data_IF_773493493774
#
_entry.id   IF_773493493774
#
_cell.length_a   1.000
_cell.length_b   1.000
_cell.length_c   1.000
_cell.angle_alpha   90.00
_cell.angle_beta   90.00
_cell.angle_gamma   90.00
#
_symmetry.space_group_name_H-M   'P 1'
#
loop_
_entity.id
_entity.type
_entity.pdbx_description
1 polymer ?
#
# COMPACT_ATOMS: atom_id res chain seq x y z
N UNK A 1 -0.36 -24.12 37.76
CA UNK A 1 -1.65 -24.77 36.47
C UNK A 1 -1.80 -23.22 35.89
N UNK A 2 -1.05 -22.93 34.98
CA UNK A 2 -1.53 -21.85 34.04
C UNK A 2 -0.53 -21.33 32.37
N UNK A 3 -0.90 -22.94 32.24
CA UNK A 3 0.39 -22.59 30.07
C UNK A 3 -0.94 -23.44 29.58
N UNK A 4 -2.18 -23.69 29.88
CA UNK A 4 -2.89 -24.59 28.93
C UNK A 4 -4.19 -23.36 27.75
N UNK A 5 -4.28 -22.13 28.95
CA UNK A 5 -5.48 -21.26 28.17
C UNK A 5 -4.93 -21.23 26.42
N UNK A 6 -3.64 -20.42 26.57
CA UNK A 6 -3.26 -19.50 25.20
C UNK A 6 -2.93 -20.51 23.64
N UNK A 7 -3.15 -22.07 24.21
CA UNK A 7 -3.08 -22.94 23.10
C UNK A 7 -4.42 -23.61 22.12
N UNK A 8 -5.42 -23.10 23.20
CA UNK A 8 -6.72 -23.40 22.44
C UNK A 8 -7.19 -22.47 21.85
N UNK A 9 -6.84 -21.10 22.18
CA UNK A 9 -7.14 -19.59 21.53
C UNK A 9 -6.99 -19.47 20.33
N UNK A 10 -5.38 -20.61 19.70
CA UNK A 10 -4.56 -20.92 18.42
C UNK A 10 -5.42 -21.68 17.57
N UNK A 11 -6.08 -22.56 18.05
CA UNK A 11 -6.37 -23.98 17.31
C UNK A 11 -7.88 -23.76 17.26
N UNK A 12 -8.51 -22.48 17.58
CA UNK A 12 -10.02 -21.88 16.90
C UNK A 12 -9.82 -21.18 15.55
N UNK A 13 -8.42 -20.74 15.68
CA UNK A 13 -8.56 -19.86 14.31
C UNK A 13 -8.35 -20.73 12.97
N UNK A 14 -8.09 -21.93 12.66
CA UNK A 14 -7.58 -22.69 11.95
C UNK A 14 -9.02 -23.32 11.38
N UNK A 15 -10.57 -23.10 11.42
CA UNK A 15 -11.31 -23.86 10.93
C UNK A 15 -12.40 -23.24 10.30
N UNK A 16 -11.81 -22.64 9.29
CA UNK A 16 -13.06 -21.67 8.23
C UNK A 16 -12.39 -21.61 6.87
N UNK A 17 -12.13 -23.21 5.99
CA UNK A 17 -11.49 -22.88 4.71
C UNK A 17 -12.94 -22.94 3.98
N UNK A 18 -13.00 -21.54 3.94
CA UNK A 18 -14.01 -21.17 2.24
C UNK A 18 -12.98 -21.01 1.40
N UNK A 19 -13.20 -21.58 0.41
CA UNK A 19 -12.52 -21.40 -0.81
C UNK A 19 -13.00 -19.72 -1.13
N UNK A 20 -12.41 -18.63 -0.93
CA UNK A 20 -13.05 -17.70 -1.31
C UNK A 20 -11.60 -17.23 -2.30
N UNK A 21 -12.09 -17.15 -3.34
CA UNK A 21 -11.13 -16.11 -4.39
C UNK A 21 -11.35 -14.71 -3.82
N UNK A 22 -11.03 -14.39 -2.77
CA UNK A 22 -11.39 -13.23 -2.36
C UNK A 22 -9.76 -12.13 -3.01
N UNK A 23 -10.13 -10.94 -2.58
CA UNK A 23 -9.13 -9.39 -3.30
C UNK A 23 -7.59 -10.14 -2.54
N UNK A 24 -6.92 -10.65 -3.47
CA UNK A 24 -5.66 -11.30 -3.34
C UNK A 24 -4.80 -9.76 -4.15
N UNK A 25 -4.27 -9.73 -3.02
CA UNK A 25 -3.18 -8.35 -3.88
C UNK A 25 -1.82 -9.22 -4.76
N UNK A 26 -2.07 -8.51 -5.82
CA UNK A 26 -1.15 -8.97 -6.82
C UNK A 26 0.35 -8.49 -6.64
N UNK A 27 0.26 -6.98 -6.25
CA UNK A 27 0.97 -5.69 -6.19
C UNK A 27 1.55 -5.24 -5.02
N UNK A 28 2.69 -4.70 -4.66
CA UNK A 28 2.74 -4.18 -3.43
C UNK A 28 2.14 -2.43 -3.36
N UNK A 29 2.36 -1.68 -4.57
CA UNK A 29 1.97 -0.33 -4.09
C UNK A 29 0.60 -0.31 -4.99
N UNK A 30 -0.20 -0.83 -5.75
CA UNK A 30 -1.04 -0.98 -6.52
C UNK A 30 -2.46 -1.80 -5.81
N UNK A 31 -3.29 -0.77 -6.22
CA UNK A 31 -4.55 -2.13 -5.62
C UNK A 31 -5.58 -2.73 -7.34
N UNK A 32 -5.84 -3.63 -6.92
CA UNK A 32 -6.91 -4.25 -7.71
C UNK A 32 -8.14 -3.78 -7.75
N UNK A 33 -9.36 -4.08 -8.34
CA UNK A 33 -10.42 -3.10 -8.29
C UNK A 33 -11.26 -4.66 -7.51
N UNK A 34 -10.99 -5.15 -6.95
CA UNK A 34 -11.65 -6.50 -6.16
C UNK A 34 -12.11 -5.56 -4.51
N UNK A 35 -12.91 -6.46 -4.51
CA UNK A 35 -13.00 -6.65 -2.74
C UNK A 35 -13.17 -7.62 -2.22
N UNK A 36 -13.37 -7.63 -0.39
CA UNK A 36 -13.69 -9.22 0.21
C UNK A 36 -15.26 -9.37 -0.27
N UNK A 37 -15.43 -10.74 -0.45
CA UNK A 37 -16.68 -11.13 -0.32
C UNK A 37 -17.78 -11.15 1.01
N UNK A 38 -18.97 -10.76 0.86
CA UNK A 38 -19.46 -10.27 2.36
C UNK A 38 -19.53 -11.20 3.61
N UNK A 39 -19.10 -10.67 4.27
CA UNK A 39 -18.55 -11.37 5.70
C UNK A 39 -17.07 -12.15 5.57
N UNK A 40 -16.17 -12.08 4.93
CA UNK A 40 -15.04 -12.37 4.49
C UNK A 40 -13.89 -11.46 5.83
N UNK A 41 -13.04 -11.90 6.10
CA UNK A 41 -12.27 -11.48 6.82
C UNK A 41 -10.72 -11.46 6.63
N UNK A 42 -9.96 -10.43 6.60
CA UNK A 42 -8.70 -10.59 6.50
C UNK A 42 -7.58 -10.15 7.08
N UNK A 43 -6.04 -10.68 7.70
CA UNK A 43 -5.26 -9.80 8.03
C UNK A 43 -4.46 -9.86 7.08
N UNK A 44 -3.76 -8.43 7.17
CA UNK A 44 -2.60 -8.13 6.24
C UNK A 44 -1.25 -7.61 7.45
N UNK A 45 -0.23 -7.78 7.10
CA UNK A 45 1.14 -7.40 7.53
C UNK A 45 1.68 -6.88 6.39
N UNK A 46 2.24 -5.56 6.49
CA UNK A 46 2.68 -4.98 5.15
C UNK A 46 4.30 -4.55 5.92
N UNK A 47 5.20 -4.58 5.26
CA UNK A 47 6.30 -4.11 5.66
C UNK A 47 7.13 -2.92 4.52
N UNK A 48 7.11 -1.68 4.68
CA UNK A 48 8.15 -0.72 3.60
C UNK A 48 9.29 -0.32 4.21
N UNK A 49 10.12 -0.44 3.75
CA UNK A 49 11.29 -0.19 3.76
C UNK A 49 11.83 1.06 2.25
N UNK A 50 12.28 2.12 3.11
CA UNK A 50 12.77 2.88 1.91
C UNK A 50 14.38 3.25 2.64
N UNK A 51 15.08 3.53 1.03
CA UNK A 51 16.97 3.48 1.69
C UNK A 51 17.16 4.77 0.24
N UNK A 52 18.42 5.06 0.84
CA UNK A 52 18.97 6.35 0.21
C UNK A 52 18.67 7.50 -0.02
N UNK A 53 18.96 8.49 0.31
CA UNK A 53 18.86 9.97 0.19
C UNK A 53 20.06 10.66 0.19
N UNK A 54 20.23 11.78 -0.12
CA UNK A 54 21.02 12.63 -1.36
C UNK A 54 22.75 12.71 -0.42
N UNK A 55 22.70 12.23 1.15
CA UNK A 55 23.75 11.99 1.36
C UNK A 55 23.87 11.73 2.99
N UNK A 56 24.71 10.32 3.46
CA UNK A 56 24.65 9.65 4.37
C UNK A 56 23.83 8.84 4.53
N UNK A 57 23.75 8.00 5.28
CA UNK A 57 22.84 6.73 5.64
C UNK A 57 21.62 7.24 5.84
N UNK A 58 20.40 6.74 5.30
CA UNK A 58 19.07 7.26 5.48
C UNK A 58 18.45 5.69 5.23
N UNK A 59 17.39 4.79 6.35
CA UNK A 59 16.44 4.24 6.20
C UNK A 59 15.11 4.61 6.72
N UNK A 60 14.29 4.26 6.20
CA UNK A 60 12.96 4.64 6.94
C UNK A 60 12.43 3.11 6.70
N UNK A 61 11.56 2.66 7.83
CA UNK A 61 10.70 1.03 8.21
C UNK A 61 9.39 1.57 8.62
N UNK A 62 8.33 1.28 7.63
CA UNK A 62 7.12 0.95 8.10
C UNK A 62 6.02 0.35 8.25
N UNK A 63 5.85 -0.46 9.30
CA UNK A 63 5.49 -1.72 9.52
C UNK A 63 3.83 -1.13 9.69
N UNK A 64 3.09 -1.59 8.84
CA UNK A 64 1.26 -1.61 8.83
C UNK A 64 0.63 -3.02 9.29
N UNK A 65 -0.33 -3.02 9.73
CA UNK A 65 -1.39 -4.17 9.91
C UNK A 65 -2.63 -3.37 9.50
N UNK A 66 -3.54 -4.54 8.53
CA UNK A 66 -4.70 -3.74 8.02
C UNK A 66 -5.30 -5.36 8.47
N UNK A 67 -6.69 -4.92 9.14
CA UNK A 67 -7.82 -5.73 9.29
C UNK A 67 -8.94 -5.34 8.03
N UNK A 68 -8.97 -6.14 7.15
CA UNK A 68 -10.15 -5.88 6.09
C UNK A 68 -11.20 -6.93 6.52
N UNK A 69 -12.65 -6.44 6.37
CA UNK A 69 -13.93 -7.01 6.26
C UNK A 69 -14.82 -6.59 4.87
N UNK A 70 -15.12 -7.36 4.37
CA UNK A 70 -16.53 -7.56 3.33
C UNK A 70 -17.57 -7.11 4.20
N UNK A 71 -18.05 -6.04 3.88
CA UNK A 71 -19.15 -5.50 4.27
C UNK A 71 -20.47 -6.16 3.38
N UNK A 72 -20.33 -6.31 2.04
CA UNK A 72 -20.78 -6.89 0.75
C UNK A 72 -20.62 -7.06 -0.15
N UNK A 73 -20.55 -7.75 -0.91
CA UNK A 73 -19.73 -8.27 -2.07
C UNK A 73 -19.10 -7.20 -3.15
N UNK A 74 -19.47 -6.20 -2.39
CA UNK A 74 -19.10 -4.82 -3.55
C UNK A 74 -18.85 -3.99 -2.73
N UNK A 75 -18.05 -3.90 -0.78
CA UNK A 75 -17.98 -3.43 -0.53
C UNK A 75 -17.21 -3.45 0.53
N UNK A 76 -15.86 -3.29 0.70
CA UNK A 76 -14.81 -3.38 2.08
C UNK A 76 -14.71 -2.35 2.27
N UNK A 77 -14.32 -2.40 3.82
CA UNK A 77 -14.04 -1.46 5.23
C UNK A 77 -12.45 -2.53 5.83
N UNK A 78 -11.84 -1.35 5.84
CA UNK A 78 -10.18 -1.75 6.48
C UNK A 78 -9.69 -0.94 7.26
N UNK A 79 -9.29 -1.35 8.40
CA UNK A 79 -8.70 -0.84 9.61
C UNK A 79 -7.54 -0.65 9.79
N UNK A 80 -6.39 0.08 9.64
CA UNK A 80 -5.10 0.04 9.96
C UNK A 80 -4.47 0.84 10.86
N UNK A 81 -3.68 0.25 11.39
CA UNK A 81 -2.80 0.50 12.73
C UNK A 81 -1.26 0.71 11.82
N UNK A 82 -0.37 1.76 11.75
CA UNK A 82 1.13 2.26 11.19
C UNK A 82 2.04 2.29 12.29
N UNK A 83 3.00 1.71 11.61
CA UNK A 83 4.06 2.54 12.98
C UNK A 83 5.27 2.78 11.65
N UNK A 84 6.19 3.80 12.16
CA UNK A 84 6.97 4.54 11.79
C UNK A 84 8.35 4.42 12.85
N UNK A 85 9.88 4.14 11.83
CA UNK A 85 10.89 4.20 12.32
C UNK A 85 11.93 4.85 11.30
N UNK A 86 13.06 5.94 11.36
CA UNK A 86 13.84 6.64 10.77
C UNK A 86 15.25 6.43 11.44
N UNK A 87 15.96 5.66 10.76
CA UNK A 87 17.08 6.18 10.94
C UNK A 87 17.99 6.77 9.92
N UNK A 88 18.75 7.81 10.67
CA UNK A 88 18.97 9.09 9.32
C UNK A 88 20.69 9.80 10.25
N UNK A 89 21.84 9.53 9.46
CA UNK A 89 23.01 10.51 9.78
C UNK A 89 23.11 12.00 9.42
N UNK A 90 21.65 11.87 8.55
CA UNK A 90 21.71 13.39 8.01
C UNK A 90 20.84 14.26 8.31
N UNK A 91 21.48 15.57 8.65
CA UNK A 91 21.60 16.88 9.52
C UNK A 91 19.43 17.02 9.54
N UNK A 92 19.01 17.07 8.29
CA UNK A 92 17.75 17.49 7.70
C UNK A 92 16.60 16.02 8.01
N UNK A 93 17.10 15.07 8.42
CA UNK A 93 16.60 14.08 8.82
C UNK A 93 16.56 13.44 10.14
N UNK A 94 15.75 13.90 11.13
CA UNK A 94 15.80 13.57 12.15
C UNK A 94 15.24 12.30 12.76
N UNK A 95 16.76 11.33 13.37
CA UNK A 95 15.92 10.20 13.82
C UNK A 95 14.67 10.03 14.71
N UNK A 96 13.88 9.34 14.00
CA UNK A 96 12.74 8.56 14.95
C UNK A 96 12.40 6.93 15.49
N UNK A 97 12.33 6.83 16.89
CA UNK A 97 12.34 5.39 17.28
C UNK A 97 11.44 4.79 16.58
N UNK A 98 11.40 3.11 16.88
CA UNK A 98 10.05 2.42 16.15
C UNK A 98 8.95 3.04 17.32
N UNK A 99 8.04 3.18 16.93
CA UNK A 99 6.36 3.51 17.43
C UNK A 99 5.46 3.72 16.69
N UNK A 100 4.14 3.45 16.96
CA UNK A 100 3.20 3.90 16.28
C UNK A 100 3.23 5.28 15.49
N UNK A 101 2.16 5.45 14.27
CA UNK A 101 2.20 6.80 14.10
C UNK A 101 1.06 7.04 13.46
N UNK A 102 -0.11 5.98 13.61
CA UNK A 102 -1.58 6.58 13.34
C UNK A 102 -2.24 5.19 12.88
N UNK A 103 -3.58 5.84 12.85
CA UNK A 103 -4.44 4.93 12.18
C UNK A 103 -5.41 5.29 11.32
N UNK A 104 -5.31 4.72 10.16
CA UNK A 104 -6.25 5.02 9.59
C UNK A 104 -7.77 3.97 8.67
N UNK A 105 -9.10 4.42 8.52
CA UNK A 105 -10.11 4.30 7.89
C UNK A 105 -10.33 3.80 6.60
N UNK A 106 -10.26 2.79 5.68
CA UNK A 106 -10.76 2.58 4.22
C UNK A 106 -11.80 1.80 4.01
N UNK A 107 -12.42 2.42 2.95
CA UNK A 107 -13.71 2.12 2.19
C UNK A 107 -13.40 1.66 0.59
N UNK A 108 -13.14 0.92 0.05
CA UNK A 108 -13.57 0.08 -1.05
C UNK A 108 -14.47 0.04 -1.63
N UNK A 109 -15.04 0.36 -2.97
CA UNK A 109 -16.48 0.05 -3.79
C UNK A 109 -16.13 -0.48 -5.46
N UNK A 110 -15.97 -1.40 -5.51
CA UNK A 110 -16.05 -2.06 -6.62
C UNK A 110 -17.72 -1.77 -7.21
N UNK A 111 -16.98 -1.05 -8.67
CA UNK A 111 -18.21 -0.24 -9.08
C UNK A 111 -19.36 -1.27 -10.19
N UNK A 112 -18.36 -2.10 -10.61
CA UNK A 112 -18.56 -3.62 -11.47
C UNK A 112 -18.38 -5.20 -10.92
N UNK A 113 -18.84 -5.97 -11.74
CA UNK A 113 -18.71 -7.32 -11.54
C UNK A 113 -17.37 -7.81 -12.21
N UNK A 114 -16.55 -8.28 -11.89
CA UNK A 114 -14.90 -8.59 -12.41
C UNK A 114 -15.03 -9.20 -13.49
N UNK A 115 -14.66 -8.08 -14.62
CA UNK A 115 -14.97 -8.87 -16.37
C UNK A 115 -16.26 -8.60 -16.83
N UNK A 116 -17.41 -7.84 -15.96
CA UNK A 116 -18.66 -7.34 -16.53
C UNK A 116 -18.18 -6.41 -17.29
N UNK A 117 -17.06 -5.85 -17.51
CA UNK A 117 -16.80 -4.46 -18.95
C UNK A 117 -15.68 -5.13 -18.82
N UNK A 118 -14.92 -3.81 -20.27
CA UNK A 118 -13.69 -4.32 -20.43
C UNK A 118 -12.81 -3.51 -19.53
N UNK A 119 -12.80 -2.68 -18.58
CA UNK A 119 -11.77 -2.12 -17.24
C UNK A 119 -12.56 -2.28 -15.98
N UNK A 120 -12.20 -2.96 -15.32
CA UNK A 120 -12.95 -2.97 -13.55
C UNK A 120 -12.56 -2.35 -12.91
N UNK A 121 -13.68 -0.54 -12.59
CA UNK A 121 -13.29 0.38 -11.85
C UNK A 121 -13.96 0.19 -10.27
N UNK A 122 -12.68 0.54 -9.63
CA UNK A 122 -13.14 1.06 -7.76
C UNK A 122 -13.21 2.16 -7.09
N UNK A 123 -13.84 2.43 -6.55
CA UNK A 123 -13.49 4.05 -5.84
C UNK A 123 -12.90 3.64 -4.45
N UNK A 124 -11.93 4.19 -3.85
CA UNK A 124 -11.62 4.17 -2.34
C UNK A 124 -11.57 5.12 -1.65
N UNK A 125 -11.88 5.17 -0.84
CA UNK A 125 -11.52 6.93 0.60
C UNK A 125 -11.13 5.91 1.45
N UNK A 126 -10.09 6.52 1.77
CA UNK A 126 -9.24 6.53 3.55
C UNK A 126 -9.28 7.99 4.54
N UNK A 127 -9.63 7.76 5.29
CA UNK A 127 -9.65 8.80 6.43
C UNK A 127 -8.40 8.44 7.45
N UNK A 128 -7.13 9.21 7.88
CA UNK A 128 -6.41 9.10 8.43
C UNK A 128 -6.34 9.77 10.11
N UNK A 129 -6.24 9.41 10.88
CA UNK A 129 -5.53 10.04 12.22
C UNK A 129 -4.16 9.35 12.49
N UNK A 130 -2.82 10.60 13.02
CA UNK A 130 -1.94 10.15 13.27
C UNK A 130 -0.86 11.37 14.18
N UNK A 131 -1.20 11.34 15.21
CA UNK A 131 -0.13 12.30 16.33
C UNK A 131 -1.13 13.60 16.07
N UNK A 132 -1.00 15.03 15.12
CA UNK A 132 -1.41 16.03 15.02
C UNK A 132 -1.75 16.19 13.04
N UNK A 133 -1.96 15.14 13.07
CA UNK A 133 -1.97 15.27 11.42
C UNK A 133 -3.52 14.59 11.00
N UNK A 134 -4.01 15.18 10.10
CA UNK A 134 -5.31 13.78 9.60
C UNK A 134 -5.32 13.82 8.14
N UNK A 135 -5.08 12.95 7.91
CA UNK A 135 -4.93 12.32 6.26
C UNK A 135 -6.52 11.93 5.60
N UNK A 136 -6.46 12.60 4.33
CA UNK A 136 -7.29 11.87 3.67
C UNK A 136 -7.30 11.48 2.30
N UNK A 137 -7.22 10.20 2.06
CA UNK A 137 -6.70 9.80 0.36
C UNK A 137 -8.02 9.45 -0.50
N UNK A 138 -8.33 9.66 -1.59
CA UNK A 138 -9.14 9.28 -2.46
C UNK A 138 -8.43 8.42 -3.79
N UNK A 139 -8.78 7.54 -4.03
CA UNK A 139 -8.40 6.66 -5.45
C UNK A 139 -9.46 6.03 -6.46
N UNK A 140 -8.99 6.47 -7.43
CA UNK A 140 -9.79 5.43 -8.81
C UNK A 140 -8.52 4.42 -9.34
N UNK A 141 -8.97 3.30 -8.86
CA UNK A 141 -8.64 2.00 -9.50
C UNK A 141 -9.45 1.37 -10.43
N UNK A 142 -7.93 0.91 -11.29
CA UNK A 142 -8.56 0.43 -13.12
C UNK A 142 -7.78 -0.59 -13.08
N UNK A 143 -8.77 -1.92 -13.02
CA UNK A 143 -7.73 -3.04 -12.98
C UNK A 143 -8.25 -4.14 -14.13
N UNK A 144 -7.79 -5.18 -14.76
CA UNK A 144 -8.05 -6.11 -15.76
C UNK A 144 -7.62 -6.86 -15.32
N UNK A 145 -7.92 -8.20 -15.50
CA UNK A 145 -7.48 -9.49 -15.74
C UNK A 145 -7.85 -10.14 -17.18
N UNK A 146 -6.60 -10.42 -18.18
CA UNK A 146 -6.25 -10.69 -19.64
C UNK A 146 -5.98 -12.52 -19.44
N UNK A 147 -6.90 -13.41 -19.38
CA UNK A 147 -6.14 -14.74 -19.50
C UNK A 147 -4.76 -15.08 -18.04
N UNK A 148 -3.76 -15.01 -18.52
CA UNK A 148 -2.19 -15.24 -17.22
C UNK A 148 -1.76 -13.91 -16.51
N UNK A 149 -2.54 -12.30 -17.62
CA UNK A 149 -1.72 -11.35 -17.56
C UNK A 149 -2.97 -10.38 -16.35
N UNK A 150 -2.36 -10.09 -15.14
CA UNK A 150 -2.99 -8.72 -13.97
C UNK A 150 -2.98 -7.62 -14.16
N UNK A 151 -3.41 -6.63 -14.39
CA UNK A 151 -2.67 -5.39 -14.80
C UNK A 151 -3.57 -4.23 -13.77
N UNK A 152 -3.30 -3.78 -13.58
CA UNK A 152 -3.73 -2.32 -12.83
C UNK A 152 -3.51 -0.72 -12.59
N UNK A 153 -4.14 0.21 -12.66
CA UNK A 153 -3.86 1.49 -12.58
C UNK A 153 -4.52 2.10 -11.88
N UNK A 154 -3.61 3.07 -10.64
CA UNK A 154 -4.52 3.35 -9.78
C UNK A 154 -4.23 5.11 -10.00
N UNK A 155 -4.89 6.24 -9.49
CA UNK A 155 -4.94 7.46 -9.73
C UNK A 155 -5.74 7.98 -8.16
N UNK A 156 -4.72 8.26 -7.38
CA UNK A 156 -4.60 8.90 -6.03
C UNK A 156 -4.63 10.59 -5.88
N UNK A 157 -5.31 11.01 -4.92
CA UNK A 157 -5.10 11.90 -4.22
C UNK A 157 -5.63 12.15 -2.75
N UNK A 158 -4.28 12.80 -2.36
CA UNK A 158 -4.07 12.36 -0.61
C UNK A 158 -3.94 13.97 -0.04
N UNK A 159 -4.64 14.35 0.50
CA UNK A 159 -4.64 15.55 1.80
C UNK A 159 -4.04 15.36 2.89
N UNK A 160 -3.00 16.09 3.47
CA UNK A 160 -2.53 15.75 4.82
C UNK A 160 -2.27 17.01 5.06
N UNK A 161 -3.61 17.07 6.54
CA UNK A 161 -3.64 18.38 7.18
C UNK A 161 -2.86 18.49 8.46
N UNK A 162 -1.85 18.96 8.96
CA UNK A 162 -1.34 19.72 10.05
C UNK A 162 -2.57 20.56 10.93
N UNK A 163 -2.71 20.01 12.00
CA UNK A 163 -4.08 20.86 12.85
C UNK A 163 -3.90 21.59 13.35
N UNK A 164 -2.45 21.81 14.29
CA UNK A 164 -1.65 22.82 15.29
C UNK A 164 -1.64 24.13 14.25
N UNK A 165 -0.35 24.04 13.23
CA UNK A 165 0.25 24.68 12.09
C UNK A 165 -1.18 25.34 11.21
N UNK A 166 -2.10 24.24 11.14
CA UNK A 166 -2.94 24.71 9.64
C UNK A 166 -2.64 24.27 8.68
N UNK A 167 -1.29 23.83 8.43
CA UNK A 167 -0.51 23.71 7.14
C UNK A 167 -1.09 22.30 6.62
N UNK A 168 -1.26 22.42 5.12
CA UNK A 168 -1.74 21.43 4.40
C UNK A 168 -0.53 21.06 3.61
N UNK A 169 -0.10 19.53 3.21
CA UNK A 169 0.43 19.30 2.14
C UNK A 169 -0.78 18.55 1.04
N UNK A 170 -0.57 18.01 0.03
CA UNK A 170 -0.90 17.10 -1.21
C UNK A 170 -0.26 16.62 -2.38
N UNK A 171 -0.63 15.20 -2.22
CA UNK A 171 -0.07 14.04 -3.45
C UNK A 171 -1.36 13.68 -3.74
N UNK A 172 -0.40 13.95 -5.27
CA UNK A 172 -0.71 13.40 -6.18
C UNK A 172 0.17 12.24 -6.66
N UNK A 173 -0.93 11.29 -7.20
CA UNK A 173 0.22 9.87 -7.17
C UNK A 173 -0.74 9.17 -8.23
N UNK A 174 0.44 8.26 -9.35
CA UNK A 174 -0.13 7.10 -9.99
C UNK A 174 0.55 6.09 -10.00
N UNK A 175 0.40 4.37 -9.73
CA UNK A 175 0.61 3.67 -9.45
C UNK A 175 0.24 2.75 -10.59
N UNK A 176 0.65 1.86 -10.98
CA UNK A 176 0.15 0.81 -11.93
C UNK A 176 1.33 -0.21 -12.03
N UNK A 177 0.55 -1.51 -12.69
CA UNK A 177 1.63 -2.25 -12.85
C UNK A 177 0.81 -3.73 -13.80
N UNK A 178 1.93 -4.77 -13.73
CA UNK A 178 1.64 -5.60 -15.13
C UNK A 178 1.95 -6.69 -14.45
N UNK A 179 1.27 -7.58 -14.20
CA UNK A 179 1.61 -9.47 -13.29
C UNK A 179 1.94 -10.45 -14.69
N UNK A 180 2.50 -11.04 -14.38
CA UNK A 180 2.07 -13.00 -16.04
C UNK A 180 2.49 -13.90 -14.52
N UNK A 181 1.53 -14.26 -14.53
CA UNK A 181 0.72 -15.99 -13.85
C UNK A 181 1.78 -17.22 -14.46
N UNK A 182 2.95 -17.10 -13.92
CA UNK A 182 4.14 -17.98 -14.53
C UNK A 182 3.73 -19.27 -14.27
N UNK A 183 2.78 -19.62 -13.03
CA UNK A 183 2.45 -21.02 -12.58
C UNK A 183 1.30 -20.54 -11.70
N UNK A 184 0.15 -21.62 -11.52
CA UNK A 184 -0.94 -21.44 -10.59
C UNK A 184 -0.94 -20.29 -9.27
N UNK A 185 0.26 -20.79 -8.69
CA UNK A 185 0.43 -19.94 -7.81
C UNK A 185 1.14 -18.69 -7.66
N UNK A 186 1.66 -18.07 -8.70
CA UNK A 186 3.19 -17.59 -9.10
C UNK A 186 2.83 -16.97 -9.76
N UNK A 187 3.18 -15.51 -9.62
CA UNK A 187 3.07 -14.26 -10.49
C UNK A 187 4.11 -13.28 -10.71
N UNK A 188 5.07 -12.85 -11.97
CA UNK A 188 6.17 -11.99 -11.52
C UNK A 188 5.41 -10.72 -12.92
N UNK A 189 5.93 -10.01 -12.09
CA UNK A 189 5.52 -8.52 -13.08
C UNK A 189 6.39 -7.58 -13.08
N UNK A 190 6.12 -6.34 -13.04
CA UNK A 190 6.44 -5.12 -13.20
C UNK A 190 5.41 -3.88 -12.49
N UNK A 191 6.03 -2.81 -11.73
CA UNK A 191 5.32 -2.12 -10.82
C UNK A 191 5.44 -0.73 -10.90
N UNK A 192 5.00 0.49 -11.25
CA UNK A 192 5.58 1.85 -11.26
C UNK A 192 4.83 2.46 -10.88
N UNK A 193 5.68 3.57 -9.91
CA UNK A 193 5.42 4.80 -9.02
C UNK A 193 5.27 6.21 -9.31
N UNK A 194 4.72 6.71 -9.51
CA UNK A 194 4.86 8.48 -9.74
C UNK A 194 4.35 9.28 -8.77
N UNK A 195 5.13 9.79 -8.20
CA UNK A 195 4.34 10.47 -7.01
C UNK A 195 4.83 11.78 -6.82
N UNK A 196 3.90 13.06 -6.84
CA UNK A 196 3.89 14.07 -6.78
C UNK A 196 3.66 14.69 -5.45
N UNK A 197 4.31 15.72 -5.03
CA UNK A 197 3.89 16.56 -3.65
C UNK A 197 4.21 18.26 -4.06
N UNK A 198 2.97 18.49 -3.62
CA UNK A 198 2.31 20.00 -3.72
C UNK A 198 2.22 20.83 -2.34
N UNK A 199 2.70 22.00 -2.23
CA UNK A 199 2.20 22.67 -1.22
C UNK A 199 0.71 23.14 -0.95
N UNK A 200 0.14 23.19 -0.25
CA UNK A 200 -1.16 23.22 0.27
C UNK A 200 -1.98 22.11 -0.58
N UNK A 201 -3.32 23.06 -0.92
CA UNK A 201 -3.74 22.33 -2.05
C UNK A 201 -4.09 22.29 -3.19
N UNK A 202 -2.63 21.73 -4.06
CA UNK A 202 -2.34 21.65 -5.17
C UNK A 202 -2.03 22.61 -5.69
N UNK A 203 -1.21 24.06 -4.91
CA UNK A 203 -0.71 24.74 -5.79
C UNK A 203 0.44 24.70 -6.22
N UNK A 204 1.40 24.76 -5.75
CA UNK A 204 2.51 24.76 -6.04
C UNK A 204 3.50 23.39 -5.94
N UNK A 205 3.83 22.84 -6.95
CA UNK A 205 4.53 21.57 -6.93
C UNK A 205 6.02 21.59 -6.37
N UNK A 206 5.86 20.80 -5.14
CA UNK A 206 7.57 20.99 -4.50
C UNK A 206 8.45 19.88 -4.69
N UNK A 207 8.07 18.79 -5.35
CA UNK A 207 8.78 17.32 -5.91
C UNK A 207 8.12 16.64 -6.80
N UNK A 208 8.65 16.09 -7.54
CA UNK A 208 8.00 14.63 -8.07
C UNK A 208 9.24 13.16 -8.55
N UNK A 209 8.47 11.97 -8.30
CA UNK A 209 9.32 11.38 -8.55
C UNK A 209 9.22 9.98 -8.76
N UNK A 210 9.60 9.47 -9.99
CA UNK A 210 8.70 8.29 -11.11
C UNK A 210 10.23 7.07 -10.61
N UNK A 211 9.18 5.95 -10.10
CA UNK A 211 10.11 4.64 -9.59
C UNK A 211 9.47 3.67 -10.41
N UNK A 212 10.14 2.67 -10.44
CA UNK A 212 9.92 1.17 -11.33
C UNK A 212 10.50 0.27 -10.91
N UNK A 213 10.08 -0.90 -10.89
CA UNK A 213 11.27 -2.26 -10.73
C UNK A 213 9.83 -3.29 -10.89
N UNK A 214 10.58 -4.74 -10.11
CA UNK A 214 10.25 -5.83 -10.25
C UNK A 214 9.31 -6.02 -9.35
N UNK A 215 8.21 -6.88 -9.09
CA UNK A 215 7.18 -7.24 -8.52
C UNK A 215 7.09 -8.93 -8.91
N UNK A 216 6.87 -9.35 -7.44
CA UNK A 216 6.21 -10.97 -7.61
C UNK A 216 5.38 -11.07 -6.12
N UNK A 217 4.19 -12.19 -6.34
CA UNK A 217 3.35 -12.42 -5.76
C UNK A 217 3.41 -13.60 -5.81
N UNK A 218 2.97 -14.62 -4.91
CA UNK A 218 2.77 -16.17 -4.41
C UNK A 218 1.53 -16.21 -3.91
N UNK A 219 0.23 -17.34 -4.11
CA UNK A 219 -1.09 -17.14 -4.03
C UNK A 219 -1.25 -18.54 -2.89
N UNK A 220 -0.84 -18.60 -1.97
CA UNK A 220 -1.35 -19.98 -1.29
C UNK A 220 -3.11 -20.18 -0.96
N UNK A 221 -3.11 -21.21 -0.29
CA UNK A 221 -4.51 -21.17 0.04
C UNK A 221 -5.59 -20.48 0.64
N UNK A 222 -5.44 -19.94 1.26
CA UNK A 222 -5.13 -19.30 2.73
C UNK A 222 -4.23 -18.31 3.07
N UNK A 223 -3.40 -17.87 2.39
CA UNK A 223 -2.20 -16.76 2.09
C UNK A 223 -2.04 -16.40 1.33
N UNK A 224 -1.26 -15.33 1.36
CA UNK A 224 -0.85 -14.81 0.24
C UNK A 224 0.74 -13.82 0.80
N UNK A 225 1.98 -13.83 -0.35
CA UNK A 225 2.59 -13.30 -0.09
C UNK A 225 2.96 -12.25 -1.57
N UNK A 226 3.18 -10.84 -1.37
CA UNK A 226 3.37 -10.07 -2.42
C UNK A 226 4.88 -9.58 -2.23
N UNK A 227 5.58 -9.33 -2.92
CA UNK A 227 7.22 -8.41 -3.11
C UNK A 227 7.47 -7.47 -4.31
N UNK A 228 7.37 -6.33 -3.68
CA UNK A 228 8.32 -5.63 -4.39
C UNK A 228 9.30 -4.51 -4.00
N UNK A 229 10.11 -4.41 -5.18
CA UNK A 229 11.46 -3.58 -5.10
C UNK A 229 11.50 -2.32 -6.32
N UNK A 230 11.46 -0.99 -5.66
CA UNK A 230 11.42 -0.42 -6.64
C UNK A 230 12.61 0.73 -6.24
N UNK A 231 12.84 1.42 -7.64
CA UNK A 231 14.40 2.46 -7.79
C UNK A 231 13.84 3.32 -8.66
N UNK A 232 14.13 4.60 -7.93
CA UNK A 232 13.67 6.19 -8.39
C UNK A 232 14.34 5.82 -9.87
N UNK A 233 13.99 5.99 -11.11
CA UNK A 233 14.22 6.41 -12.42
C UNK A 233 14.21 8.09 -13.02
N UNK A 234 13.77 8.79 -11.83
CA UNK A 234 13.73 10.65 -12.27
C UNK A 234 12.75 11.03 -11.40
N UNK A 235 13.93 12.26 -11.07
CA UNK A 235 12.95 13.07 -9.71
C UNK A 235 13.31 14.36 -9.98
N UNK A 236 12.43 15.11 -9.41
CA UNK A 236 12.55 16.45 -9.60
C UNK A 236 11.98 17.67 -8.23
N UNK A 237 12.62 18.71 -7.81
CA UNK A 237 14.10 18.99 -8.28
C UNK A 237 15.18 18.02 -8.09
N UNK A 238 16.07 18.09 -9.23
CA UNK A 238 17.07 16.80 -9.27
C UNK A 238 18.31 17.47 -9.01
N UNK A 239 18.52 16.28 -7.22
CA UNK A 239 19.47 16.22 -6.72
C UNK A 239 21.16 15.93 -7.35
N UNK A 240 20.74 14.44 -7.62
CA UNK A 240 22.17 13.74 -8.21
C UNK A 240 21.37 12.71 -9.33
N UNK A 241 22.19 12.98 -10.38
CA UNK A 241 21.92 11.78 -11.71
C UNK A 241 20.52 11.90 -12.19
N UNK A 242 19.74 12.78 -12.34
CA UNK A 242 18.40 13.45 -12.64
C UNK A 242 17.08 12.45 -11.58
N UNK A 243 18.00 12.24 -10.15
CA UNK A 243 17.11 11.77 -9.21
C UNK A 243 16.82 13.00 -8.06
N UNK A 244 15.76 13.16 -7.40
CA UNK A 244 15.59 13.82 -6.50
C UNK A 244 15.44 12.74 -5.28
N UNK A 245 16.81 13.30 -4.48
CA UNK A 245 16.98 12.28 -3.06
C UNK A 245 17.09 13.29 -2.19
N UNK A 246 16.79 14.08 -2.25
CA UNK A 246 16.17 15.57 -1.03
C UNK A 246 14.52 15.16 -0.56
N UNK A 247 13.74 15.08 -1.36
CA UNK A 247 12.60 14.86 -0.84
C UNK A 247 12.32 13.54 -1.02
N UNK A 248 12.97 12.91 -1.87
CA UNK A 248 12.65 11.05 -2.13
C UNK A 248 13.67 10.29 -2.37
N UNK A 249 13.22 8.93 -1.76
CA UNK A 249 14.14 7.62 -1.50
C UNK A 249 14.46 7.51 -2.81
N UNK A 250 15.65 6.14 -2.87
CA UNK A 250 16.32 6.01 -4.27
C UNK A 250 16.16 4.67 -4.38
N UNK A 251 15.26 4.19 -3.45
CA UNK A 251 14.89 2.70 -2.92
C UNK A 251 13.81 2.84 -2.13
N UNK A 252 12.55 1.88 -2.62
CA UNK A 252 11.44 1.25 -2.10
C UNK A 252 11.80 -0.51 -1.97
N UNK A 253 11.18 -0.69 -0.86
CA UNK A 253 10.24 -2.12 -0.96
C UNK A 253 9.50 -2.48 -0.03
N UNK A 254 8.90 -3.44 -0.94
CA UNK A 254 7.35 -3.11 0.54
C UNK A 254 7.11 -4.91 0.14
N UNK A 255 6.96 -5.84 1.05
CA UNK A 255 6.62 -7.01 1.42
C UNK A 255 5.26 -7.03 1.99
N UNK A 256 4.13 -7.89 1.56
CA UNK A 256 2.77 -8.05 2.10
C UNK A 256 2.47 -9.73 2.19
N UNK A 257 1.75 -9.64 3.46
CA UNK A 257 1.42 -11.02 4.00
C UNK A 257 -0.27 -10.52 4.25
N UNK A 258 -0.93 -11.31 3.52
CA UNK A 258 -2.27 -11.85 3.97
C UNK A 258 -2.49 -12.92 4.36
N UNK A 259 -3.56 -12.78 5.15
CA UNK A 259 -4.15 -14.43 5.87
C UNK A 259 -6.14 -14.22 5.86
N UNK A 260 -6.50 -14.97 4.92
CA UNK A 260 -7.84 -14.93 5.02
C UNK A 260 -7.85 -15.76 6.14
N UNK A 261 -9.28 -15.29 6.70
CA UNK A 261 -9.86 -15.86 8.52
C UNK A 261 -11.25 -16.30 7.95
#
# INVERSE_FOLDING_TARGET
>A
MQKFTFSIIFAFLLLSISNSLADRRYFGRSYLAYTLPAGGFELEVWNTGRIGKDMGYYYRFQPRFEFEYGVTDRLSASLYFNFDQVTSEQNSFSPKPFGFSSTLIELRYRLTNPGEIFIDPALYFEFGYGGDELEYESKLILSRRFEDFVTTLNINSEIEREVIESKNESVFELTGGIMYEVMPDIALGVEFRHHRIFEDIYKEEESNATFIGPSFNFQGSSFYLTFNFLAQVTGSPSTKNNLDLTHHERYEFRTIIGVEL
#
